data_IF_180939530502
#
_entry.id   IF_180939530502
#
_cell.length_a   1.000
_cell.length_b   1.000
_cell.length_c   1.000
_cell.angle_alpha   90.00
_cell.angle_beta   90.00
_cell.angle_gamma   90.00
#
_symmetry.space_group_name_H-M   'P 1'
#
loop_
_entity.id
_entity.type
_entity.pdbx_description
1 polymer ?
#
# COMPACT_ATOMS: atom_id res chain seq x y z
N UNK A 1 -40.06 -25.52 31.36
CA UNK A 1 -39.02 -26.09 29.91
C UNK A 1 -38.93 -24.50 29.17
N UNK A 2 -37.84 -23.91 29.33
CA UNK A 2 -38.09 -22.58 28.63
C UNK A 2 -37.73 -22.76 27.35
N UNK A 3 -37.86 -22.46 26.31
CA UNK A 3 -37.32 -22.40 24.91
C UNK A 3 -36.71 -20.99 24.57
N UNK A 4 -35.29 -21.20 24.50
CA UNK A 4 -34.96 -19.65 23.99
C UNK A 4 -35.29 -19.20 22.61
N UNK A 5 -36.22 -18.35 22.54
CA UNK A 5 -36.24 -17.89 21.28
C UNK A 5 -34.63 -16.96 20.49
N UNK A 6 -33.89 -17.66 19.88
CA UNK A 6 -33.01 -17.03 19.01
C UNK A 6 -33.36 -16.47 17.57
N UNK A 7 -34.03 -14.82 18.07
CA UNK A 7 -33.73 -13.81 17.31
C UNK A 7 -32.64 -13.57 16.00
N UNK A 8 -32.04 -14.59 15.22
CA UNK A 8 -31.51 -14.08 14.01
C UNK A 8 -32.01 -12.91 14.17
N UNK A 9 -30.57 -11.68 13.96
CA UNK A 9 -30.37 -10.02 13.41
C UNK A 9 -29.89 -10.52 12.20
N UNK A 10 -30.95 -10.75 10.87
CA UNK A 10 -30.73 -10.63 9.73
C UNK A 10 -30.19 -9.16 9.37
N UNK A 11 -29.22 -8.40 9.60
CA UNK A 11 -28.81 -7.10 9.25
C UNK A 11 -29.33 -7.26 7.87
N UNK A 12 -30.32 -6.60 7.44
CA UNK A 12 -30.76 -5.91 6.63
C UNK A 12 -29.65 -4.76 5.66
N UNK A 13 -29.10 -6.15 4.67
CA UNK A 13 -28.16 -5.25 3.32
C UNK A 13 -28.77 -4.10 3.00
N UNK A 14 -28.67 -2.52 3.13
CA UNK A 14 -29.18 -1.62 2.41
C UNK A 14 -29.12 -1.76 0.94
N UNK A 15 -30.29 -1.61 0.55
CA UNK A 15 -30.77 -1.72 -1.16
C UNK A 15 -29.37 -1.18 -1.44
N UNK A 16 -28.99 -1.76 -3.00
CA UNK A 16 -28.45 -1.63 -4.30
C UNK A 16 -26.54 -2.09 -4.35
N UNK A 17 -26.58 -3.12 -3.19
CA UNK A 17 -25.39 -4.28 -2.98
C UNK A 17 -25.24 -5.02 -4.51
N UNK A 18 -24.46 -4.76 -5.67
CA UNK A 18 -24.52 -5.60 -6.09
C UNK A 18 -23.92 -7.44 -6.10
N UNK A 19 -24.87 -8.60 -5.78
CA UNK A 19 -24.53 -9.56 -5.43
C UNK A 19 -23.80 -10.50 -6.45
N UNK A 20 -22.58 -10.99 -5.74
CA UNK A 20 -21.92 -12.25 -6.59
C UNK A 20 -22.53 -13.39 -7.27
N UNK A 21 -22.22 -13.56 -8.18
CA UNK A 21 -23.59 -14.53 -9.33
C UNK A 21 -23.13 -16.05 -9.06
N UNK A 22 -23.62 -17.21 -9.08
CA UNK A 22 -23.02 -18.10 -9.37
C UNK A 22 -23.44 -19.07 -10.95
N UNK A 23 -22.28 -18.93 -11.60
CA UNK A 23 -21.94 -19.67 -12.70
C UNK A 23 -22.12 -21.26 -12.96
N UNK A 24 -22.87 -21.70 -13.82
CA UNK A 24 -22.67 -23.21 -14.20
C UNK A 24 -21.75 -23.40 -15.30
N UNK A 25 -20.62 -24.04 -14.92
CA UNK A 25 -19.05 -24.07 -16.11
C UNK A 25 -19.27 -25.66 -16.59
N UNK A 26 -20.59 -26.48 -16.22
CA UNK A 26 -20.39 -27.68 -17.47
C UNK A 26 -19.69 -28.64 -16.44
N UNK A 27 -19.91 -28.51 -15.04
CA UNK A 27 -19.21 -29.58 -14.55
C UNK A 27 -19.13 -29.24 -13.07
N UNK A 28 -19.53 -28.03 -12.87
CA UNK A 28 -19.57 -27.89 -11.29
C UNK A 28 -20.25 -26.08 -11.25
N UNK A 29 -20.72 -25.69 -10.59
CA UNK A 29 -21.10 -24.08 -9.83
C UNK A 29 -20.13 -23.64 -9.17
N UNK A 30 -19.89 -22.17 -9.71
CA UNK A 30 -18.76 -21.25 -9.36
C UNK A 30 -18.86 -20.41 -8.65
N UNK A 31 -18.45 -19.83 -7.97
CA UNK A 31 -18.82 -17.87 -7.74
C UNK A 31 -18.12 -16.95 -8.69
N UNK A 32 -18.71 -16.07 -9.40
CA UNK A 32 -17.97 -15.72 -10.34
C UNK A 32 -17.52 -14.16 -9.51
N UNK A 33 -16.50 -13.80 -10.00
CA UNK A 33 -16.19 -12.44 -9.17
C UNK A 33 -15.20 -11.57 -9.96
N UNK A 34 -15.09 -10.42 -10.29
CA UNK A 34 -14.33 -9.12 -11.14
C UNK A 34 -13.32 -9.00 -9.81
N UNK A 35 -11.85 -8.96 -10.61
CA UNK A 35 -11.04 -8.57 -10.07
C UNK A 35 -9.91 -7.29 -10.86
N UNK A 36 -9.94 -6.44 -10.03
CA UNK A 36 -9.01 -5.23 -11.07
C UNK A 36 -7.21 -4.86 -9.56
N UNK A 37 -6.13 -5.32 -10.25
CA UNK A 37 -5.03 -5.39 -10.05
C UNK A 37 -4.03 -4.51 -11.01
N UNK A 38 -3.02 -4.00 -10.48
CA UNK A 38 -1.85 -3.49 -11.69
C UNK A 38 -1.29 -4.64 -11.97
N UNK A 39 -1.18 -4.44 -13.05
CA UNK A 39 0.14 -5.49 -13.98
C UNK A 39 1.46 -5.75 -12.84
N UNK A 40 1.02 -6.58 -12.13
CA UNK A 40 2.35 -7.10 -11.63
C UNK A 40 2.86 -8.90 -11.93
N UNK A 41 3.86 -9.39 -12.08
CA UNK A 41 4.48 -10.37 -12.85
C UNK A 41 3.86 -11.53 -11.82
N UNK A 42 4.31 -11.38 -10.66
CA UNK A 42 4.04 -11.82 -9.13
C UNK A 42 2.24 -12.16 -9.07
N UNK A 43 1.44 -11.30 -9.86
CA UNK A 43 -0.09 -11.51 -10.11
C UNK A 43 -0.36 -12.17 -11.31
N UNK A 44 0.36 -12.36 -12.67
CA UNK A 44 0.12 -12.40 -13.86
C UNK A 44 -0.37 -14.00 -14.05
N UNK A 45 -0.15 -15.16 -13.08
CA UNK A 45 -0.30 -16.62 -13.33
C UNK A 45 -1.80 -16.42 -12.86
N UNK A 46 -2.26 -15.69 -11.79
CA UNK A 46 -3.61 -15.36 -11.67
C UNK A 46 -3.97 -14.72 -12.60
N UNK A 47 -3.85 -13.57 -13.12
CA UNK A 47 -5.02 -12.88 -13.67
C UNK A 47 -5.41 -13.41 -15.12
N UNK A 48 -4.07 -14.43 -15.54
CA UNK A 48 -4.23 -14.69 -16.98
C UNK A 48 -4.78 -16.44 -16.67
N UNK A 49 -5.16 -17.01 -15.50
CA UNK A 49 -5.72 -17.93 -15.20
C UNK A 49 -5.41 -19.39 -15.40
N UNK A 50 -3.49 -18.80 -15.17
CA UNK A 50 -2.87 -19.99 -15.02
C UNK A 50 -3.16 -20.71 -13.67
N UNK A 51 -2.90 -20.03 -12.54
CA UNK A 51 -3.62 -20.40 -11.49
C UNK A 51 -4.91 -19.89 -11.31
N UNK A 52 -6.02 -20.66 -10.74
CA UNK A 52 -7.57 -20.64 -10.60
C UNK A 52 -7.49 -20.73 -9.12
N UNK A 53 -8.57 -19.69 -8.08
CA UNK A 53 -8.68 -19.43 -7.18
C UNK A 53 -9.59 -20.91 -7.42
N UNK A 54 -9.94 -22.04 -5.91
CA UNK A 54 -11.07 -22.95 -6.22
C UNK A 54 -12.24 -22.46 -5.77
N UNK A 55 -13.39 -22.80 -6.13
CA UNK A 55 -14.31 -22.15 -5.95
C UNK A 55 -14.98 -21.41 -6.88
N UNK A 56 -14.02 -20.47 -7.64
CA UNK A 56 -14.21 -18.71 -8.03
C UNK A 56 -13.75 -18.74 -9.43
N UNK A 57 -14.89 -18.51 -10.84
CA UNK A 57 -14.67 -18.04 -11.73
C UNK A 57 -14.24 -16.61 -11.87
N UNK A 58 -12.93 -15.91 -11.72
CA UNK A 58 -12.14 -14.93 -12.21
C UNK A 58 -11.93 -14.15 -13.37
N UNK A 59 -12.55 -12.75 -13.63
CA UNK A 59 -12.40 -11.82 -14.42
C UNK A 59 -11.63 -10.83 -13.82
N UNK A 60 -10.83 -11.12 -14.39
CA UNK A 60 -9.26 -10.55 -13.71
C UNK A 60 -9.13 -8.81 -14.75
N UNK A 61 -8.95 -7.83 -14.69
CA UNK A 61 -8.93 -6.61 -15.06
C UNK A 61 -7.14 -6.10 -14.53
N UNK A 62 -6.34 -5.46 -15.45
CA UNK A 62 -4.74 -5.16 -14.92
C UNK A 62 -4.99 -3.61 -15.64
N UNK A 63 -4.40 -2.84 -15.03
CA UNK A 63 -4.02 -1.77 -16.19
C UNK A 63 -2.74 -1.08 -15.00
N UNK A 64 -1.82 -0.33 -15.58
CA UNK A 64 -0.35 0.01 -15.56
C UNK A 64 -0.39 1.06 -14.44
N UNK A 65 -1.99 2.03 -14.34
CA UNK A 65 -2.41 3.36 -13.43
C UNK A 65 -3.44 2.61 -12.51
N UNK A 66 -2.67 2.24 -11.16
CA UNK A 66 -3.61 1.85 -10.18
C UNK A 66 -4.02 3.07 -9.25
N UNK A 67 -4.28 4.03 -9.71
CA UNK A 67 -5.14 5.34 -8.95
C UNK A 67 -6.17 5.33 -9.86
N UNK A 68 -6.16 4.90 -11.06
CA UNK A 68 -7.63 4.50 -11.66
C UNK A 68 -8.64 3.29 -10.72
N UNK A 69 -7.88 1.93 -10.82
CA UNK A 69 -8.21 1.51 -9.97
C UNK A 69 -9.37 1.43 -8.51
N UNK A 70 -8.12 2.02 -8.00
CA UNK A 70 -8.20 2.82 -6.55
C UNK A 70 -9.52 3.54 -6.49
N UNK A 71 -9.73 4.61 -7.71
CA UNK A 71 -10.44 5.42 -8.01
C UNK A 71 -12.39 4.87 -8.07
N UNK A 72 -12.32 3.97 -8.99
CA UNK A 72 -13.40 3.29 -9.37
C UNK A 72 -13.65 2.52 -8.65
N UNK A 73 -13.02 1.56 -7.17
CA UNK A 73 -13.39 0.81 -6.73
C UNK A 73 -13.88 1.71 -5.54
N UNK A 74 -13.06 2.52 -5.03
CA UNK A 74 -13.35 3.45 -3.78
C UNK A 74 -14.96 4.62 -4.00
N UNK A 75 -15.05 5.01 -5.37
CA UNK A 75 -16.29 5.62 -5.52
C UNK A 75 -17.67 4.72 -5.72
N UNK A 76 -16.91 3.34 -6.65
CA UNK A 76 -18.36 2.88 -7.65
C UNK A 76 -18.41 1.76 -6.92
N UNK A 77 -17.40 0.85 -5.91
CA UNK A 77 -17.06 -0.71 -6.22
C UNK A 77 -17.47 -1.55 -7.45
N UNK A 78 -16.68 -0.95 -8.29
CA UNK A 78 -17.14 -1.58 -9.37
C UNK A 78 -16.43 -3.07 -9.46
N UNK A 79 -15.21 -3.08 -8.80
CA UNK A 79 -15.15 -4.75 -8.96
C UNK A 79 -15.14 -5.48 -7.04
N UNK A 80 -15.56 -6.63 -7.38
CA UNK A 80 -15.57 -7.66 -6.00
C UNK A 80 -14.49 -7.68 -5.57
N UNK A 81 -13.44 -7.98 -5.87
CA UNK A 81 -11.93 -7.96 -5.16
C UNK A 81 -10.96 -7.33 -6.33
N UNK A 82 -10.80 -5.81 -5.69
CA UNK A 82 -9.70 -4.76 -5.58
C UNK A 82 -8.59 -4.64 -5.20
N UNK A 83 -7.35 -3.97 -6.05
CA UNK A 83 -6.01 -3.24 -5.43
C UNK A 83 -6.63 -1.78 -4.91
N UNK A 84 -6.35 -1.79 -3.43
CA UNK A 84 -6.50 -0.80 -2.81
C UNK A 84 -5.25 0.44 -1.97
N UNK A 85 -5.25 1.19 -2.11
CA UNK A 85 -4.10 2.02 -0.90
C UNK A 85 -4.55 1.84 -0.23
N UNK A 86 -3.20 1.15 0.92
CA UNK A 86 -3.36 1.00 2.44
C UNK A 86 -4.14 2.22 3.25
N UNK A 87 -3.22 3.40 3.00
CA UNK A 87 -3.56 4.53 4.01
C UNK A 87 -5.51 4.38 3.94
N UNK A 88 -5.79 4.53 2.48
CA UNK A 88 -7.36 5.27 2.46
C UNK A 88 -8.29 3.51 3.15
N UNK A 89 -7.80 2.21 3.04
CA UNK A 89 -8.18 1.35 3.45
C UNK A 89 -8.16 1.49 5.14
N UNK A 90 -6.97 1.62 5.69
CA UNK A 90 -6.54 1.62 7.07
C UNK A 90 -8.02 3.53 7.41
N UNK A 91 -8.05 4.32 7.27
CA UNK A 91 -8.60 5.61 7.40
C UNK A 91 -9.87 5.25 7.04
N UNK A 92 -10.95 4.25 5.80
CA UNK A 92 -11.99 4.04 5.87
C UNK A 92 -12.66 3.28 7.05
N UNK A 93 -11.57 2.31 7.30
CA UNK A 93 -11.89 0.95 8.18
C UNK A 93 -12.11 1.75 9.96
N UNK A 94 -10.92 2.93 9.95
CA UNK A 94 -11.24 3.49 11.43
C UNK A 94 -12.50 4.61 11.31
N UNK A 95 -13.58 4.53 10.74
CA UNK A 95 -15.18 4.82 11.21
C UNK A 95 -15.73 3.38 11.05
N UNK A 96 -15.41 2.67 11.07
CA UNK A 96 -16.08 1.37 11.21
C UNK A 96 -17.32 1.29 10.16
N UNK A 97 -17.27 1.66 9.33
CA UNK A 97 -18.28 1.05 7.92
C UNK A 97 -17.95 1.01 7.07
N UNK A 98 -16.72 0.38 6.64
CA UNK A 98 -15.65 0.56 5.66
C UNK A 98 -16.92 -0.64 4.75
N UNK A 99 -17.01 -0.12 3.23
CA UNK A 99 -17.95 -1.58 2.29
C UNK A 99 -16.94 -2.51 1.93
N UNK A 100 -15.91 -2.44 1.92
CA UNK A 100 -14.63 -3.83 2.01
C UNK A 100 -14.30 -4.53 2.92
N UNK A 101 -13.74 -5.19 3.00
CA UNK A 101 -12.94 -6.08 4.22
C UNK A 101 -11.55 -6.19 3.12
N UNK A 102 -10.48 -5.82 4.35
CA UNK A 102 -9.29 -6.33 3.80
C UNK A 102 -8.48 -7.84 3.52
N UNK A 103 -7.72 -7.92 2.62
CA UNK A 103 -7.43 -9.69 2.17
C UNK A 103 -5.69 -9.27 2.43
N UNK A 104 -5.56 -10.14 3.44
CA UNK A 104 -3.61 -9.88 3.52
C UNK A 104 -2.90 -10.20 2.74
N UNK A 105 -2.98 -9.66 1.36
CA UNK A 105 -2.30 -10.12 0.37
C UNK A 105 -1.50 -8.47 0.25
N UNK A 106 -0.33 -8.05 -0.18
CA UNK A 106 0.70 -6.78 0.02
C UNK A 106 1.11 -6.87 -1.70
N UNK A 107 0.21 -6.26 -3.03
CA UNK A 107 0.66 -6.55 -4.40
C UNK A 107 1.88 -5.38 -4.33
N UNK A 108 2.18 -4.55 -3.57
CA UNK A 108 3.40 -3.54 -3.80
C UNK A 108 3.73 -3.08 -2.58
N UNK A 109 4.86 -3.09 -2.18
CA UNK A 109 6.05 -2.99 -1.16
C UNK A 109 7.21 -1.92 -1.55
N UNK A 110 7.53 -1.11 -0.94
CA UNK A 110 8.53 -0.03 -0.94
C UNK A 110 8.97 0.79 -0.10
N UNK A 111 10.12 0.41 0.08
CA UNK A 111 10.65 1.35 1.29
C UNK A 111 11.06 3.19 0.52
N UNK A 112 10.83 4.06 1.90
CA UNK A 112 10.62 5.17 1.16
C UNK A 112 12.06 6.34 1.39
N UNK A 113 13.24 5.70 1.83
CA UNK A 113 14.61 6.87 2.08
C UNK A 113 15.09 7.08 1.05
N UNK A 114 14.46 6.20 -0.01
CA UNK A 114 14.52 6.80 -1.90
C UNK A 114 14.03 7.96 -2.39
N UNK A 115 13.02 7.86 -1.55
CA UNK A 115 11.63 9.16 -1.63
C UNK A 115 11.95 10.44 -0.82
N UNK A 116 13.12 10.85 -0.64
CA UNK A 116 13.35 12.23 0.17
C UNK A 116 14.84 12.71 -1.16
N UNK A 117 14.45 13.80 -1.15
CA UNK A 117 14.87 14.98 -1.93
C UNK A 117 15.01 16.37 -1.11
N UNK A 118 16.72 16.79 -1.28
CA UNK A 118 16.71 17.82 -0.50
C UNK A 118 17.82 19.06 -1.16
N UNK A 119 18.04 20.23 -1.56
CA UNK A 119 18.36 20.84 -1.90
C UNK A 119 19.82 20.83 -1.44
N UNK A 120 20.69 20.77 -1.70
CA UNK A 120 22.68 20.87 -1.29
C UNK A 120 22.82 21.89 -0.93
N UNK A 121 22.24 23.16 -1.19
CA UNK A 121 22.77 24.50 -1.38
C UNK A 121 22.26 25.06 0.33
N UNK A 122 21.24 24.00 1.24
CA UNK A 122 20.94 24.17 2.39
C UNK A 122 21.46 23.35 3.45
N UNK A 123 22.31 22.72 2.81
CA UNK A 123 23.32 22.38 4.10
C UNK A 123 22.50 20.76 5.12
N UNK A 124 21.48 20.18 4.46
CA UNK A 124 20.76 19.35 4.89
C UNK A 124 21.82 18.06 5.06
N UNK A 125 21.94 17.43 5.35
CA UNK A 125 22.77 15.91 5.63
C UNK A 125 22.14 15.09 6.28
N UNK A 126 21.56 15.27 7.22
CA UNK A 126 20.93 14.39 8.12
C UNK A 126 19.80 14.29 7.88
N UNK A 127 18.40 12.88 8.70
CA UNK A 127 17.26 13.27 8.71
C UNK A 127 16.72 14.60 9.42
N UNK A 128 17.27 14.24 10.64
CA UNK A 128 17.09 15.76 11.94
C UNK A 128 17.40 17.02 11.24
N UNK A 129 18.09 17.29 10.42
CA UNK A 129 18.06 18.45 9.74
C UNK A 129 17.07 19.14 8.54
N UNK A 130 16.00 18.34 8.99
CA UNK A 130 14.60 18.91 8.41
C UNK A 130 14.00 19.27 9.20
N UNK A 131 14.44 19.13 10.93
CA UNK A 131 12.85 20.21 11.60
C UNK A 131 14.11 21.71 11.00
N UNK A 132 12.76 23.10 11.08
CA UNK A 132 13.11 23.98 10.85
C UNK A 132 12.04 24.35 9.64
N UNK A 133 12.57 23.28 8.82
CA UNK A 133 12.77 23.32 7.15
C UNK A 133 11.31 23.22 6.52
N UNK A 134 11.71 23.96 5.06
CA UNK A 134 10.58 23.95 4.43
C UNK A 134 10.22 22.38 3.49
N UNK A 135 9.54 21.74 3.51
CA UNK A 135 9.46 20.30 3.14
C UNK A 135 8.14 20.10 2.93
N UNK A 136 7.94 19.84 0.92
CA UNK A 136 7.09 19.77 -0.21
C UNK A 136 6.62 18.46 -0.32
N UNK A 137 5.21 17.96 -0.11
CA UNK A 137 4.68 16.80 -0.11
C UNK A 137 3.67 16.63 -1.10
N UNK A 138 3.04 15.33 -2.18
CA UNK A 138 2.41 15.69 -2.85
C UNK A 138 1.01 15.20 -1.75
N UNK A 139 0.65 14.66 -0.87
CA UNK A 139 -0.65 15.24 -0.18
C UNK A 139 -0.44 14.21 1.19
N UNK A 140 -0.92 14.63 2.37
CA UNK A 140 -0.52 14.23 3.55
C UNK A 140 -1.35 12.80 3.85
N UNK A 141 -2.26 12.40 3.06
CA UNK A 141 -2.86 11.22 3.49
C UNK A 141 -2.18 10.11 2.46
N UNK A 142 -1.35 10.11 1.74
CA UNK A 142 -0.64 9.46 0.89
C UNK A 142 -0.03 8.32 1.88
N UNK A 143 0.08 6.77 1.43
CA UNK A 143 0.69 5.63 1.85
C UNK A 143 1.76 6.25 2.06
N UNK A 144 2.67 6.27 0.80
CA UNK A 144 3.83 6.69 0.76
C UNK A 144 4.80 7.60 1.86
N UNK A 145 3.58 9.01 1.83
CA UNK A 145 4.09 9.88 3.00
C UNK A 145 4.03 9.66 4.49
N UNK A 146 2.89 9.09 4.71
CA UNK A 146 2.73 8.75 5.69
C UNK A 146 3.93 7.34 6.49
N UNK A 147 4.35 6.52 5.44
CA UNK A 147 5.66 5.81 5.76
C UNK A 147 7.12 6.28 5.84
N UNK A 148 6.90 7.41 5.17
CA UNK A 148 8.47 8.25 5.29
C UNK A 148 8.78 9.13 6.47
N UNK A 149 6.98 9.63 6.70
CA UNK A 149 6.87 10.73 8.10
C UNK A 149 7.08 9.55 9.24
N UNK A 150 6.73 8.75 9.14
CA UNK A 150 6.62 8.05 10.45
C UNK A 150 8.03 7.35 10.81
N UNK A 151 8.51 6.69 9.60
CA UNK A 151 10.04 6.80 9.56
C UNK A 151 11.10 7.88 10.15
N UNK A 152 11.01 8.91 9.66
CA UNK A 152 11.62 9.85 9.99
C UNK A 152 11.32 10.38 11.51
N UNK A 153 10.22 10.38 12.02
CA UNK A 153 9.72 10.34 13.23
C UNK A 153 10.09 9.36 14.45
N UNK A 154 9.67 8.19 13.82
CA UNK A 154 10.21 6.91 15.10
C UNK A 154 11.34 6.45 15.14
N UNK A 155 11.80 6.30 13.82
CA UNK A 155 13.28 6.32 13.62
C UNK A 155 14.63 7.12 13.63
N UNK A 156 14.27 8.14 13.41
CA UNK A 156 15.43 9.48 12.74
C UNK A 156 15.08 10.32 13.67
N UNK A 157 13.90 10.17 15.01
CA UNK A 157 13.24 11.14 15.87
C UNK A 157 13.04 12.49 15.45
N UNK A 158 13.19 12.64 14.42
CA UNK A 158 12.42 14.47 13.87
C UNK A 158 11.07 14.45 14.55
N UNK A 159 10.83 15.71 15.11
CA UNK A 159 9.80 16.55 15.15
C UNK A 159 8.92 16.91 13.98
N UNK A 160 8.12 16.09 13.23
CA UNK A 160 7.20 16.65 12.52
C UNK A 160 6.19 17.88 12.82
N UNK A 161 6.06 18.36 13.64
CA UNK A 161 5.62 19.88 13.96
C UNK A 161 6.92 20.85 13.95
N UNK A 162 7.59 20.70 13.90
CA UNK A 162 8.81 21.93 13.65
C UNK A 162 8.77 21.91 11.84
N UNK A 163 8.30 21.15 11.64
CA UNK A 163 8.68 21.50 9.72
C UNK A 163 7.24 22.18 9.04
N UNK A 164 7.24 22.78 8.51
CA UNK A 164 6.48 23.65 7.79
C UNK A 164 6.66 22.43 6.11
N UNK A 165 5.32 22.01 6.18
CA UNK A 165 4.91 20.95 4.81
C UNK A 165 4.02 22.23 4.42
N UNK A 166 4.46 21.47 3.09
CA UNK A 166 3.93 22.46 1.74
C UNK A 166 3.16 21.40 0.87
N UNK A 167 1.64 21.08 -0.10
CA UNK A 167 1.23 20.51 -0.46
C UNK A 167 1.49 20.91 -2.12
N UNK A 168 1.36 19.96 -2.88
CA UNK A 168 1.57 20.55 -4.30
C UNK A 168 1.30 19.33 -5.16
N UNK A 169 1.75 19.42 -6.41
CA UNK A 169 1.47 18.16 -7.32
C UNK A 169 2.73 18.08 -7.47
N UNK A 170 3.44 16.87 -7.50
CA UNK A 170 5.29 16.92 -8.06
C UNK A 170 5.51 17.30 -9.11
N UNK A 171 4.98 17.29 -10.24
CA UNK A 171 5.22 17.88 -11.58
C UNK A 171 4.45 19.03 -11.98
N UNK A 172 3.20 18.27 -11.66
CA UNK A 172 2.26 19.84 -12.43
C UNK A 172 1.64 20.24 -11.52
N UNK A 173 1.10 21.08 -11.54
CA UNK A 173 0.20 22.40 -10.59
C UNK A 173 -1.04 21.66 -10.25
N UNK A 174 -2.00 21.82 -9.28
CA UNK A 174 -3.16 21.03 -9.44
C UNK A 174 -3.72 19.83 -8.76
N UNK A 175 -2.83 19.59 -8.18
CA UNK A 175 -2.80 18.67 -7.53
C UNK A 175 -3.31 18.71 -5.89
N UNK A 176 -4.85 18.67 -5.75
CA UNK A 176 -4.98 18.60 -4.04
C UNK A 176 -5.24 17.09 -3.46
N UNK A 177 -5.24 17.80 -2.16
CA UNK A 177 -5.46 16.60 -1.14
C UNK A 177 -6.78 15.86 -1.52
N UNK A 178 -7.29 14.55 -1.43
CA UNK A 178 -8.18 13.77 -1.80
C UNK A 178 -9.37 13.28 -0.51
N UNK A 179 -8.48 13.79 0.91
CA UNK A 179 -9.58 13.57 2.18
C UNK A 179 -9.30 14.93 2.44
N UNK A 180 -10.54 15.09 3.36
CA UNK A 180 -10.40 16.32 4.29
C UNK A 180 -9.83 15.55 5.82
N UNK A 181 -8.33 17.00 6.02
CA UNK A 181 -7.68 16.72 6.62
C UNK A 181 -7.66 17.49 8.28
N UNK A 182 -8.21 16.67 9.26
CA UNK A 182 -8.32 17.60 10.64
C UNK A 182 -6.52 17.47 11.16
N UNK A 183 -6.16 18.09 11.11
CA UNK A 183 -4.53 18.34 11.61
C UNK A 183 -4.64 19.31 12.78
N UNK A 184 -4.08 19.15 13.80
CA UNK A 184 -3.57 19.92 14.91
C UNK A 184 -2.98 21.08 14.43
N UNK A 185 -3.02 22.44 15.08
CA UNK A 185 -3.31 23.67 15.16
C UNK A 185 -1.06 23.38 15.24
N UNK A 186 -0.62 22.50 15.96
CA UNK A 186 1.14 22.09 15.57
C UNK A 186 1.54 21.76 14.34
N UNK A 187 0.76 21.29 13.72
CA UNK A 187 1.48 20.67 12.48
C UNK A 187 0.83 22.45 11.85
N UNK A 188 2.35 22.89 11.20
CA UNK A 188 2.43 23.60 9.83
C UNK A 188 1.87 23.25 8.33
N UNK A 189 0.91 23.49 7.80
CA UNK A 189 0.44 22.72 6.72
C UNK A 189 -0.13 23.85 5.91
N UNK A 190 0.57 23.97 4.50
CA UNK A 190 -0.48 24.91 3.30
C UNK A 190 -0.62 23.96 2.39
N UNK A 191 -1.57 24.45 1.46
CA UNK A 191 -1.60 23.38 -0.19
C UNK A 191 -1.01 24.45 -0.88
N UNK A 192 -0.50 24.32 -1.87
CA UNK A 192 -0.16 25.61 -3.24
C UNK A 192 -0.51 24.83 -4.59
N UNK A 193 -1.66 24.79 -4.68
CA UNK A 193 -2.29 23.86 -5.93
C UNK A 193 -1.24 24.83 -7.32
N UNK A 194 -1.40 26.22 -6.78
CA UNK A 194 -1.05 26.86 -7.82
C UNK A 194 0.96 26.32 -9.05
N UNK A 195 1.37 25.91 -8.19
CA UNK A 195 2.53 25.33 -8.40
C UNK A 195 3.13 23.97 -8.19
N UNK A 196 4.16 23.29 -8.22
CA UNK A 196 4.24 21.95 -8.05
C UNK A 196 6.19 21.97 -7.60
N UNK A 197 6.09 20.37 -6.52
CA UNK A 197 7.37 20.38 -5.97
C UNK A 197 8.43 20.42 -6.33
N UNK A 198 9.05 19.87 -8.51
CA UNK A 198 9.56 19.92 -8.94
C UNK A 198 10.38 21.58 -9.44
N UNK A 199 8.92 22.65 -9.63
CA UNK A 199 9.38 24.20 -9.77
C UNK A 199 9.92 24.68 -8.35
N UNK A 200 9.26 24.46 -7.06
CA UNK A 200 9.55 24.83 -6.06
C UNK A 200 10.99 24.27 -5.51
N UNK A 201 11.26 23.54 -5.60
CA UNK A 201 12.87 22.25 -5.34
C UNK A 201 14.17 23.50 -6.62
N UNK A 202 13.27 23.68 -7.40
CA UNK A 202 14.46 24.31 -8.30
C UNK A 202 14.80 25.62 -8.50
N UNK A 203 13.66 26.76 -7.75
CA UNK A 203 13.77 27.81 -7.52
C UNK A 203 14.11 28.16 -6.20
N UNK A 204 13.76 27.08 -5.23
CA UNK A 204 14.40 27.22 -4.06
C UNK A 204 13.50 27.70 -2.60
N UNK A 205 11.75 27.14 -3.51
CA UNK A 205 10.77 28.25 -2.19
C UNK A 205 10.92 26.52 -1.47
N UNK A 206 11.04 25.76 -1.49
CA UNK A 206 11.07 24.40 -0.54
C UNK A 206 12.60 24.06 -0.12
N UNK A 207 12.82 23.58 0.75
CA UNK A 207 14.17 23.11 1.17
C UNK A 207 14.40 21.47 0.52
N UNK A 208 13.45 21.03 0.47
CA UNK A 208 13.39 19.37 0.59
C UNK A 208 12.16 19.11 0.07
N UNK A 209 11.89 17.53 -0.40
CA UNK A 209 10.60 17.25 -0.54
C UNK A 209 10.58 15.90 -0.35
N UNK A 210 9.31 14.98 0.11
CA UNK A 210 9.13 14.02 0.63
C UNK A 210 8.31 12.97 -0.92
N UNK A 211 8.46 12.45 -1.91
CA UNK A 211 7.68 12.45 -2.66
C UNK A 211 7.94 10.61 -3.34
N UNK A 212 6.74 9.87 -3.91
CA UNK A 212 6.92 8.44 -3.94
C UNK A 212 7.75 8.18 -5.44
N UNK A 213 7.57 9.38 -6.65
CA UNK A 213 7.50 9.73 -7.59
C UNK A 213 8.79 10.81 -7.07
N UNK A 214 10.13 10.70 -8.50
CA UNK A 214 11.03 11.38 -8.72
C UNK A 214 10.49 12.76 -8.73
N UNK A 215 11.04 13.95 -8.64
CA UNK A 215 10.42 15.30 -9.33
C UNK A 215 11.49 15.20 -9.86
N UNK A 216 10.74 16.09 -11.35
CA UNK A 216 11.83 15.60 -12.99
C UNK A 216 13.13 16.95 -12.65
N UNK A 217 12.85 17.72 -12.04
CA UNK A 217 14.09 19.00 -11.62
C UNK A 217 15.19 17.71 -10.84
N UNK A 218 15.03 16.47 -10.46
CA UNK A 218 15.98 15.33 -9.98
C UNK A 218 16.28 14.91 -11.25
N UNK A 219 15.18 14.24 -11.99
CA UNK A 219 15.03 13.16 -13.20
C UNK A 219 16.29 14.31 -14.45
N UNK A 220 15.95 15.15 -14.47
CA UNK A 220 16.94 16.57 -15.23
C UNK A 220 18.12 16.39 -14.85
N UNK A 221 18.87 16.07 -13.68
CA UNK A 221 19.73 16.17 -13.52
C UNK A 221 20.24 18.36 -12.69
N UNK A 222 19.06 18.72 -12.50
CA UNK A 222 19.17 19.77 -11.45
C UNK A 222 20.35 19.83 -10.09
N UNK A 223 21.97 20.44 -10.42
CA UNK A 223 22.87 20.44 -9.49
C UNK A 223 22.94 20.05 -8.29
N UNK A 224 21.77 21.24 -7.83
CA UNK A 224 21.44 21.45 -6.33
C UNK A 224 20.67 20.43 -5.76
N UNK A 225 19.53 19.57 -6.85
CA UNK A 225 18.73 18.84 -5.96
C UNK A 225 19.25 17.57 -6.03
N UNK A 226 19.38 16.70 -4.89
CA UNK A 226 20.08 15.28 -4.36
C UNK A 226 18.57 14.47 -3.57
N UNK A 227 19.64 13.35 -3.05
CA UNK A 227 18.90 12.33 -2.25
C UNK A 227 19.10 12.52 -0.70
N UNK A 228 18.11 13.04 0.06
CA UNK A 228 19.13 12.76 1.68
C UNK A 228 19.69 11.21 1.91
N UNK A 229 19.50 10.77 1.07
CA UNK A 229 20.15 9.03 1.33
C UNK A 229 20.61 8.83 0.13
N UNK A 230 21.94 9.05 0.07
CA UNK A 230 22.48 8.56 -1.62
C UNK A 230 22.61 7.15 -1.75
N UNK A 231 23.05 6.21 -0.63
CA UNK A 231 22.80 4.94 -0.44
C UNK A 231 21.90 4.78 0.31
N UNK A 232 21.15 4.84 -0.36
CA UNK A 232 19.33 4.68 0.13
C UNK A 232 19.12 2.43 0.43
N UNK A 233 19.70 2.19 -0.71
CA UNK A 233 19.67 0.56 -0.06
C UNK A 233 20.00 0.54 0.84
N UNK A 234 21.50 0.76 1.76
CA UNK A 234 21.94 0.67 2.68
C UNK A 234 21.66 1.00 3.75
N UNK A 235 20.64 2.19 3.71
CA UNK A 235 20.26 2.61 4.78
C UNK A 235 18.67 1.34 5.23
N UNK A 236 18.30 1.26 3.70
CA UNK A 236 16.94 0.81 3.88
C UNK A 236 17.34 -0.79 4.62
N UNK A 237 18.32 -1.55 4.32
CA UNK A 237 18.74 -2.38 5.08
C UNK A 237 18.76 -2.37 6.20
N UNK A 238 19.80 -1.40 6.73
CA UNK A 238 19.70 -1.26 8.23
C UNK A 238 18.60 -1.01 8.82
N UNK A 239 17.85 -0.43 8.13
CA UNK A 239 15.84 -0.21 9.35
C UNK A 239 15.65 -1.33 8.90
N UNK A 240 15.27 -1.79 7.70
CA UNK A 240 14.81 -3.47 8.32
C UNK A 240 15.03 -4.01 9.22
N UNK A 241 16.93 -4.12 9.34
CA UNK A 241 17.16 -4.72 10.20
C UNK A 241 17.04 -4.71 11.52
N UNK A 242 16.67 -2.92 11.90
CA UNK A 242 16.15 -2.75 12.83
C UNK A 242 14.68 -3.16 13.59
N UNK A 243 14.10 -2.77 12.95
CA UNK A 243 12.31 -2.51 12.83
C UNK A 243 11.52 -3.20 12.49
N UNK A 244 12.36 -4.49 11.16
CA UNK A 244 11.46 -5.59 10.47
C UNK A 244 10.18 -4.79 9.66
N UNK A 245 10.56 -3.76 9.51
CA UNK A 245 9.38 -2.69 8.60
C UNK A 245 9.91 -2.74 7.31
N UNK A 246 9.34 -3.87 6.80
CA UNK A 246 9.12 -3.54 4.97
C UNK A 246 8.01 -2.97 4.68
N UNK A 247 7.58 -1.65 3.92
CA UNK A 247 7.01 -0.59 3.94
C UNK A 247 5.56 -1.79 2.91
N UNK A 248 4.51 -1.86 3.52
CA UNK A 248 2.86 -1.98 2.63
C UNK A 248 2.22 -0.89 1.74
N UNK A 249 2.43 -0.64 0.67
CA UNK A 249 1.68 0.61 -0.40
C UNK A 249 0.21 -0.03 -0.35
N UNK A 250 -0.02 -1.09 -1.20
CA UNK A 250 -1.40 -1.72 -1.46
C UNK A 250 -1.53 -2.84 -0.87
N UNK A 251 -2.75 -2.77 -0.81
CA UNK A 251 -3.24 -4.44 -0.35
C UNK A 251 -4.28 -4.66 -1.12
N UNK A 252 -4.78 -6.14 -1.29
CA UNK A 252 -5.95 -6.43 -2.01
C UNK A 252 -7.58 -6.40 -0.78
N UNK A 253 -8.74 -5.82 -1.37
CA UNK A 253 -9.79 -5.42 -0.62
C UNK A 253 -10.78 -6.37 -1.77
N UNK A 254 -12.00 -6.92 -0.69
CA UNK A 254 -13.07 -7.61 -0.89
C UNK A 254 -14.35 -6.42 -0.87
N UNK A 255 -15.25 -6.58 -1.46
CA UNK A 255 -16.49 -5.72 -0.87
C UNK A 255 -17.21 -6.79 -0.03
N UNK A 256 -17.63 -5.61 0.76
CA UNK A 256 -18.16 -6.72 2.15
C UNK A 256 -19.11 -7.58 1.89
N UNK A 257 -19.79 -7.31 1.12
CA UNK A 257 -21.44 -7.88 0.59
C UNK A 257 -20.80 -9.22 -0.03
N UNK A 258 -19.44 -9.51 -0.92
CA UNK A 258 -19.58 -10.64 -1.07
C UNK A 258 -18.54 -11.41 -0.16
N UNK A 259 -17.61 -10.74 0.98
CA UNK A 259 -17.05 -11.74 2.09
C UNK A 259 -18.26 -12.41 2.97
N UNK A 260 -19.32 -11.27 3.38
CA UNK A 260 -20.46 -11.48 3.90
C UNK A 260 -21.65 -12.90 3.52
N UNK A 261 -21.29 -13.36 2.07
CA UNK A 261 -22.13 -13.82 1.61
C UNK A 261 -21.39 -15.05 1.00
N UNK A 262 -19.90 -15.49 0.64
CA UNK A 262 -19.29 -15.59 0.81
C UNK A 262 -17.91 -16.21 1.37
N UNK A 263 -17.55 -16.22 2.67
CA UNK A 263 -16.50 -15.58 2.92
C UNK A 263 -15.12 -16.77 3.22
N UNK A 264 -15.26 -18.06 2.76
CA UNK A 264 -14.45 -18.33 2.12
C UNK A 264 -13.40 -18.61 0.85
N UNK A 265 -14.24 -17.15 0.12
CA UNK A 265 -13.85 -17.14 -1.27
C UNK A 265 -12.21 -16.20 -0.82
N UNK A 266 -12.03 -15.14 0.34
CA UNK A 266 -11.31 -14.89 0.45
C UNK A 266 -9.95 -15.34 0.61
N UNK A 267 -10.33 -16.57 1.06
CA UNK A 267 -8.92 -17.15 1.65
C UNK A 267 -8.34 -18.21 0.15
N UNK A 268 -9.34 -18.14 -0.82
CA UNK A 268 -8.76 -18.54 -1.56
C UNK A 268 -8.48 -17.97 -3.02
N UNK A 269 -8.84 -16.59 -2.35
CA UNK A 269 -8.12 -15.77 -3.20
C UNK A 269 -6.45 -15.47 -2.81
N UNK A 270 -6.36 -15.59 -1.50
CA UNK A 270 -5.19 -15.51 -0.42
C UNK A 270 -4.55 -16.39 -1.45
N UNK A 271 -4.72 -18.23 -1.26
CA UNK A 271 -3.92 -19.18 -2.02
C UNK A 271 -3.75 -19.38 -3.28
N UNK A 272 -4.80 -18.24 -4.03
CA UNK A 272 -4.58 -18.25 -5.51
C UNK A 272 -3.14 -17.31 -5.85
N UNK A 273 -2.97 -16.24 -4.80
CA UNK A 273 -2.02 -14.40 -4.73
C UNK A 273 -0.99 -15.59 -4.56
N UNK A 274 -1.20 -16.30 -3.39
CA UNK A 274 0.32 -16.82 -2.94
C UNK A 274 1.25 -17.85 -3.85
N UNK A 275 0.44 -18.93 -4.76
CA UNK A 275 0.52 -19.54 -5.27
C UNK A 275 0.98 -18.81 -7.29
N UNK A 276 0.44 -17.84 -7.40
CA UNK A 276 1.12 -16.72 -8.57
C UNK A 276 2.47 -16.24 -8.25
N UNK A 277 3.08 -15.71 -7.04
CA UNK A 277 3.93 -15.35 -6.46
C UNK A 277 5.23 -16.70 -6.00
N UNK A 278 4.66 -17.71 -5.53
CA UNK A 278 5.48 -18.82 -5.69
C UNK A 278 6.23 -19.16 -7.16
N UNK A 279 5.05 -19.13 -8.12
CA UNK A 279 5.55 -19.63 -9.59
C UNK A 279 6.47 -18.73 -10.05
N UNK A 280 6.08 -17.59 -9.81
CA UNK A 280 6.91 -15.93 -10.20
C UNK A 280 8.33 -16.18 -9.80
N UNK A 281 8.60 -16.28 -8.33
CA UNK A 281 9.74 -16.46 -7.38
C UNK A 281 10.70 -17.34 -8.50
N UNK A 282 10.14 -19.38 -8.43
CA UNK A 282 10.48 -20.26 -8.75
C UNK A 282 11.28 -19.49 -10.68
N UNK A 283 10.40 -19.02 -11.56
CA UNK A 283 10.87 -18.51 -13.03
C UNK A 283 12.13 -17.57 -12.68
N UNK A 284 11.77 -16.92 -11.80
CA UNK A 284 13.60 -16.06 -11.76
C UNK A 284 14.69 -16.79 -10.90
N UNK A 285 14.40 -17.95 -10.29
CA UNK A 285 15.54 -18.82 -10.06
C UNK A 285 15.96 -19.88 -11.08
N UNK A 286 15.54 -19.69 -12.29
CA UNK A 286 15.75 -20.56 -13.04
C UNK A 286 17.41 -19.78 -14.35
N UNK A 287 18.60 -20.29 -13.59
CA UNK A 287 19.56 -19.82 -14.50
C UNK A 287 19.46 -20.43 -15.92
N UNK A 288 18.95 -20.99 -15.82
CA UNK A 288 19.48 -21.68 -17.49
C UNK A 288 18.23 -21.25 -18.40
N UNK A 289 17.08 -20.47 -17.76
CA UNK A 289 16.47 -19.69 -18.73
C UNK A 289 15.79 -18.44 -18.11
N UNK A 290 17.01 -17.21 -18.89
CA UNK A 290 16.55 -16.47 -17.81
C UNK A 290 14.92 -15.23 -18.37
N UNK A 291 14.48 -15.67 -17.13
CA UNK A 291 12.66 -15.18 -17.40
C UNK A 291 12.62 -13.72 -17.34
N UNK A 292 13.39 -13.01 -17.05
CA UNK A 292 13.35 -11.82 -16.85
C UNK A 292 15.00 -11.35 -17.77
N UNK A 293 14.70 -10.38 -18.28
CA UNK A 293 16.14 -9.73 -19.43
C UNK A 293 17.11 -8.66 -18.03
N UNK A 294 17.13 -8.84 -17.02
CA UNK A 294 18.14 -8.67 -16.15
C UNK A 294 19.01 -9.45 -15.59
N UNK A 295 20.60 -8.58 -15.71
CA UNK A 295 21.93 -9.55 -15.27
C UNK A 295 21.59 -10.01 -14.16
N UNK A 296 22.09 -11.09 -13.63
CA UNK A 296 22.05 -11.47 -12.27
C UNK A 296 20.60 -11.57 -11.38
N UNK A 297 19.82 -11.83 -11.67
CA UNK A 297 18.23 -11.56 -11.43
C UNK A 297 17.71 -13.10 -10.24
N UNK A 298 19.04 -14.01 -10.62
CA UNK A 298 18.53 -15.02 -9.77
C UNK A 298 19.42 -15.03 -8.20
N UNK A 299 20.68 -14.36 -8.72
CA UNK A 299 22.00 -13.43 -7.32
C UNK A 299 21.22 -12.35 -6.92
N UNK A 300 20.44 -12.08 -7.26
CA UNK A 300 19.72 -10.48 -6.63
C UNK A 300 18.78 -11.41 -5.69
N UNK A 301 17.95 -12.19 -6.24
CA UNK A 301 16.75 -13.10 -5.69
C UNK A 301 17.85 -13.67 -3.96
N UNK A 302 18.33 -14.58 -4.80
CA UNK A 302 19.18 -14.97 -3.16
C UNK A 302 20.11 -13.80 -1.84
N UNK A 303 20.27 -13.20 -2.63
CA UNK A 303 20.45 -11.54 -1.83
C UNK A 303 19.35 -11.24 -0.83
N UNK A 304 18.58 -10.77 -1.71
CA UNK A 304 17.41 -10.93 -0.75
C UNK A 304 16.57 -11.61 0.08
N UNK A 305 16.80 -13.26 0.01
CA UNK A 305 16.22 -13.80 0.78
C UNK A 305 17.41 -14.08 1.81
N UNK A 306 18.51 -13.91 1.45
CA UNK A 306 19.23 -13.88 2.64
C UNK A 306 19.19 -12.68 3.60
N UNK A 307 18.38 -11.64 3.85
CA UNK A 307 17.56 -10.53 3.91
C UNK A 307 16.22 -10.73 4.58
N UNK A 308 15.50 -11.37 3.83
CA UNK A 308 14.31 -11.01 4.43
C UNK A 308 13.57 -12.15 4.32
N UNK A 309 14.13 -13.24 4.29
CA UNK A 309 13.75 -14.47 4.60
C UNK A 309 13.39 -15.08 3.15
N UNK A 310 13.10 -16.40 3.21
CA UNK A 310 12.75 -17.41 1.76
C UNK A 310 12.26 -16.81 0.73
N UNK A 311 10.56 -15.96 1.32
CA UNK A 311 9.69 -15.32 -0.18
C UNK A 311 10.33 -14.01 0.92
N UNK A 312 10.43 -12.94 0.20
CA UNK A 312 10.82 -11.54 0.37
C UNK A 312 9.42 -11.05 0.44
N UNK A 313 8.47 -11.66 0.21
CA UNK A 313 7.64 -10.61 -0.16
C UNK A 313 6.01 -11.27 0.47
N UNK A 314 6.25 -11.71 1.60
CA UNK A 314 5.09 -12.90 2.61
C UNK A 314 3.93 -11.49 2.80
N UNK A 315 2.98 -12.49 2.74
CA UNK A 315 1.31 -12.26 2.66
C UNK A 315 0.44 -12.94 4.19
N UNK A 316 -0.05 -12.64 4.50
CA UNK A 316 -0.85 -13.10 5.68
C UNK A 316 -0.22 -11.74 7.14
N UNK A 317 -0.64 -11.36 8.17
CA UNK A 317 -0.94 -10.65 8.79
C UNK A 317 0.55 -11.19 9.68
N UNK A 318 1.35 -12.21 10.23
CA UNK A 318 1.92 -12.96 11.38
C UNK A 318 3.17 -12.09 10.57
N UNK A 319 3.64 -12.52 9.56
CA UNK A 319 5.03 -12.23 8.98
C UNK A 319 4.98 -10.71 8.61
N UNK A 320 4.06 -10.04 8.83
CA UNK A 320 3.62 -8.44 8.66
C UNK A 320 3.93 -7.80 9.43
N UNK A 321 3.45 -8.42 10.75
CA UNK A 321 3.12 -7.72 12.30
C UNK A 321 4.17 -6.39 12.44
N UNK A 322 5.49 -6.55 12.22
CA UNK A 322 5.70 -4.80 12.44
C UNK A 322 5.72 -4.23 11.50
N UNK A 323 5.43 -4.32 10.37
CA UNK A 323 5.02 -3.40 9.05
C UNK A 323 3.47 -2.69 10.14
N UNK A 324 2.39 -3.81 9.83
CA UNK A 324 1.12 -3.29 9.95
C UNK A 324 1.09 -2.81 11.51
N UNK A 325 1.58 -3.00 12.63
CA UNK A 325 1.66 -2.44 13.95
C UNK A 325 2.14 -1.05 13.62
N UNK A 326 3.69 -0.74 12.68
CA UNK A 326 3.91 0.59 12.59
C UNK A 326 2.88 1.37 11.68
N UNK A 327 2.35 1.12 10.91
CA UNK A 327 1.47 1.70 10.01
C UNK A 327 0.61 2.22 10.34
N UNK A 328 -0.28 1.09 11.58
CA UNK A 328 -1.48 1.62 12.46
C UNK A 328 -1.34 2.91 13.65
N UNK A 329 -0.39 2.65 14.07
CA UNK A 329 0.59 4.17 14.93
C UNK A 329 0.73 5.00 14.02
N UNK A 330 1.27 4.84 13.03
CA UNK A 330 2.14 6.30 12.02
C UNK A 330 1.36 6.84 11.58
N UNK A 331 -0.40 5.89 11.08
CA UNK A 331 -1.10 6.46 10.65
C UNK A 331 -2.05 7.37 11.63
N UNK A 332 -2.13 6.83 12.65
CA UNK A 332 -2.88 7.37 13.80
C UNK A 332 -2.21 8.84 14.36
N UNK A 333 -0.53 8.69 14.71
CA UNK A 333 -0.20 9.92 15.19
C UNK A 333 -0.26 11.03 14.24
N UNK A 334 0.01 10.69 12.78
CA UNK A 334 -0.28 11.59 11.89
C UNK A 334 -1.92 12.12 11.38
N UNK A 335 -2.84 11.80 12.15
CA UNK A 335 -4.53 12.17 12.03
C UNK A 335 -4.95 12.06 10.67
N UNK A 336 -4.94 10.47 10.23
CA UNK A 336 -5.32 9.99 9.32
C UNK A 336 -6.49 9.14 9.93
N UNK A 337 -6.08 8.42 11.06
CA UNK A 337 -7.46 7.26 11.30
C UNK A 337 -8.27 8.45 12.67
N UNK A 338 -9.50 8.03 12.47
CA UNK A 338 -10.55 8.87 13.59
C UNK A 338 -9.84 8.49 15.36
N UNK A 339 -9.49 7.29 15.17
CA UNK A 339 -9.21 6.28 16.28
C UNK A 339 -7.90 5.70 16.32
N UNK A 340 -6.76 5.32 17.34
CA UNK A 340 -6.22 3.97 17.31
C UNK A 340 -6.45 2.64 16.31
N UNK A 341 -6.03 2.50 15.42
CA UNK A 341 -6.37 1.01 14.67
C UNK A 341 -5.08 -0.15 15.33
N UNK A 342 -5.45 -1.75 15.23
CA UNK A 342 -5.36 -2.54 15.32
C UNK A 342 -5.07 -3.45 13.55
N UNK A 343 -3.98 -4.22 13.70
CA UNK A 343 -3.72 -5.14 12.50
C UNK A 343 -4.90 -6.14 12.55
N UNK A 344 -5.21 -6.25 13.64
CA UNK A 344 -6.58 -7.62 13.63
C UNK A 344 -7.71 -6.97 13.34
N UNK A 345 -8.32 -5.61 13.97
CA UNK A 345 -9.27 -4.94 13.86
C UNK A 345 -9.39 -4.78 11.85
N UNK A 346 -8.42 -4.50 11.24
CA UNK A 346 -8.03 -4.80 9.74
C UNK A 346 -8.20 -5.57 8.78
N UNK A 347 -8.22 -6.81 9.19
CA UNK A 347 -8.29 -7.95 8.89
C UNK A 347 -9.75 -9.32 9.12
N UNK A 348 -10.27 -9.70 8.38
CA UNK A 348 -11.27 -10.56 8.95
C UNK A 348 -10.82 -11.83 9.61
N UNK A 349 -11.22 -12.28 11.20
CA UNK A 349 -10.58 -13.47 12.15
C UNK A 349 -9.77 -14.78 11.14
N UNK A 350 -11.10 -15.18 10.03
CA UNK A 350 -10.92 -15.68 9.24
C UNK A 350 -9.26 -15.98 8.27
N UNK A 351 -8.85 -14.81 8.33
CA UNK A 351 -7.70 -14.60 7.46
C UNK A 351 -6.58 -14.38 8.60
N UNK A 352 -6.56 -14.12 9.31
CA UNK A 352 -5.52 -13.99 10.91
C UNK A 352 -4.86 -14.67 10.57
N UNK A 353 -4.57 -16.71 10.29
CA UNK A 353 -4.39 -17.44 10.35
C UNK A 353 -4.05 -17.70 9.10
N UNK A 354 -3.19 -18.09 8.36
CA UNK A 354 -3.03 -19.04 7.12
C UNK A 354 -2.82 -20.29 7.05
N UNK A 355 -3.94 -21.46 7.11
CA UNK A 355 -3.07 -22.43 7.25
C UNK A 355 -1.58 -22.93 6.77
N UNK A 356 -0.79 -23.21 7.41
CA UNK A 356 0.45 -23.47 6.59
C UNK A 356 0.69 -24.84 6.55
N UNK A 357 0.29 -24.57 4.85
CA UNK A 357 0.17 -26.08 4.24
C UNK A 357 1.69 -26.59 3.72
#
# INVERSE_FOLDING_TARGET
MNVHDHKTTVTRLSGDERLPQIVDTGGGARVHLTMAVADYDHMRDLVHGVVRPEGILLTAFTTAVVEEIFFRFIKHREFDVSEMSFAKYVALSSRGDAPMVGIPVFPSRVFRHSGIYVRADRGIRTAKELEGRTVAIPEWAQTAGIYARGMLAEYYRVDLTSIRWVQAGVNEPGRVEKVALELPASICYQSRPDSSISAMLANGEVDAAVSARAPDSFLDGHPEIVRLFPNYRAEELTYFQKTGVFPIMHLIAMRRAVFEQHPWTAMNIVNACEEAKRRCLERIRMIGVAAIPMPWASGFLEDCAATFGADPFPYGLDANRPTLDAFCRFAHDQHITERPMTPDELFPPELRTVARS
#
